data_IF_655446081894
#
_entry.id   IF_655446081894
#
_cell.length_a   1.000
_cell.length_b   1.000
_cell.length_c   1.000
_cell.angle_alpha   90.00
_cell.angle_beta   90.00
_cell.angle_gamma   90.00
#
_symmetry.space_group_name_H-M   'P 1'
#
loop_
_entity.id
_entity.type
_entity.pdbx_description
1 polymer ?
#
# COMPACT_ATOMS: atom_id res chain seq x y z
N UNK A 1 0.62 20.76 15.56
CA UNK A 1 -0.10 19.33 15.57
C UNK A 1 0.35 18.57 16.43
N UNK A 2 -1.13 17.75 17.58
CA UNK A 2 -0.14 17.09 18.33
C UNK A 2 0.70 15.60 17.80
N UNK A 3 1.66 15.18 18.39
CA UNK A 3 2.08 14.21 17.74
C UNK A 3 1.71 12.57 18.27
N UNK A 4 1.12 12.03 17.26
CA UNK A 4 0.86 10.85 17.54
C UNK A 4 1.44 9.43 17.67
N UNK A 5 1.30 8.66 18.25
CA UNK A 5 1.53 7.52 18.07
C UNK A 5 0.65 6.40 17.44
N UNK A 6 1.23 5.52 16.66
CA UNK A 6 0.75 4.18 15.59
C UNK A 6 0.78 2.88 16.56
N UNK A 7 0.32 1.95 16.64
CA UNK A 7 0.37 0.82 16.61
C UNK A 7 -0.73 -0.19 16.42
N UNK A 8 -0.12 -1.34 15.69
CA UNK A 8 -1.16 -2.13 15.36
C UNK A 8 -2.16 -3.35 16.59
N UNK A 9 -3.39 -3.25 16.23
CA UNK A 9 -4.26 -3.83 17.16
C UNK A 9 -3.77 -5.58 16.47
N UNK A 10 -2.65 -6.40 17.06
CA UNK A 10 -2.27 -7.40 16.41
C UNK A 10 -2.73 -8.80 16.97
N UNK A 11 -4.17 -8.75 16.27
CA UNK A 11 -5.24 -9.61 17.02
C UNK A 11 -6.32 -10.26 16.00
N UNK A 12 -6.83 -9.80 15.19
CA UNK A 12 -7.53 -10.27 14.11
C UNK A 12 -7.22 -10.77 12.72
N UNK A 13 -6.32 -10.76 12.00
CA UNK A 13 -5.45 -10.97 10.72
C UNK A 13 -4.31 -12.34 11.41
N UNK A 14 -4.31 -13.07 10.67
CA UNK A 14 -3.18 -14.53 10.67
C UNK A 14 -1.66 -13.51 10.35
N UNK A 15 -1.69 -12.58 9.68
CA UNK A 15 -0.44 -11.68 9.44
C UNK A 15 0.23 -11.13 10.68
N UNK A 16 -0.72 -10.91 11.78
CA UNK A 16 -0.52 -10.46 13.06
C UNK A 16 0.02 -11.58 14.04
N UNK A 17 0.37 -12.76 13.58
CA UNK A 17 0.80 -13.79 14.48
C UNK A 17 2.36 -14.26 14.50
N UNK A 18 3.07 -14.16 15.38
CA UNK A 18 4.14 -14.40 15.07
C UNK A 18 4.93 -15.40 14.25
N UNK A 19 4.32 -16.72 14.43
CA UNK A 19 4.92 -18.09 13.84
C UNK A 19 3.75 -18.03 12.75
N UNK A 20 2.82 -17.37 12.36
CA UNK A 20 2.55 -17.03 10.29
C UNK A 20 3.95 -16.81 9.66
N UNK A 21 3.98 -17.71 8.43
CA UNK A 21 4.48 -17.30 7.43
C UNK A 21 4.05 -17.21 5.91
N UNK A 22 4.31 -15.88 5.47
CA UNK A 22 4.08 -15.55 4.38
C UNK A 22 4.23 -16.68 3.13
N UNK A 23 5.05 -17.20 3.00
CA UNK A 23 5.15 -18.79 1.94
C UNK A 23 3.87 -19.59 2.12
N UNK A 24 3.17 -19.24 3.39
CA UNK A 24 2.72 -20.73 3.61
C UNK A 24 1.20 -20.40 3.14
N UNK A 25 0.72 -18.57 3.08
CA UNK A 25 -0.23 -17.95 3.00
C UNK A 25 -0.47 -17.28 1.29
N UNK A 26 0.91 -16.84 0.82
CA UNK A 26 0.54 -16.30 -0.17
C UNK A 26 0.20 -14.83 -0.21
N UNK A 27 -0.05 -14.53 -1.41
CA UNK A 27 -0.32 -12.81 -1.16
C UNK A 27 -1.69 -12.09 -0.75
N UNK A 28 -2.71 -13.31 -0.98
CA UNK A 28 -4.12 -13.13 -0.76
C UNK A 28 -4.41 -13.97 -0.01
N UNK A 29 -4.41 -14.24 1.23
CA UNK A 29 -5.23 -15.54 1.66
C UNK A 29 -6.43 -15.57 2.02
N UNK A 30 -7.21 -16.33 2.10
CA UNK A 30 -8.40 -16.24 2.42
C UNK A 30 -8.98 -15.44 3.50
N UNK A 31 -9.92 -14.80 2.88
CA UNK A 31 -10.70 -13.50 3.97
C UNK A 31 -9.31 -12.45 4.55
N UNK A 32 -8.65 -12.17 3.40
CA UNK A 32 -7.20 -11.40 3.22
C UNK A 32 -7.00 -11.65 4.95
N UNK A 33 -7.11 -12.47 5.13
CA UNK A 33 -5.99 -13.59 6.50
C UNK A 33 -6.83 -13.15 7.96
N UNK A 34 -8.13 -12.33 7.64
CA UNK A 34 -9.21 -12.85 8.77
C UNK A 34 -8.93 -14.08 9.28
N UNK A 35 -9.26 -14.11 10.83
CA UNK A 35 -9.16 -15.59 11.45
C UNK A 35 -10.46 -15.96 12.16
N UNK A 36 -11.54 -15.35 12.10
CA UNK A 36 -13.02 -15.56 12.07
C UNK A 36 -12.76 -15.63 10.83
N UNK A 37 -13.64 -17.06 10.73
CA UNK A 37 -14.32 -17.95 9.74
C UNK A 37 -15.93 -17.76 9.56
N UNK A 38 -16.54 -17.46 11.00
CA UNK A 38 -18.13 -17.43 10.69
C UNK A 38 -18.28 -16.72 9.18
N UNK A 39 -19.40 -17.21 9.12
CA UNK A 39 -20.38 -16.59 8.00
C UNK A 39 -20.80 -14.86 8.01
N UNK A 40 -20.51 -14.38 9.40
CA UNK A 40 -21.16 -12.62 9.77
C UNK A 40 -19.71 -12.32 10.26
N UNK A 41 -18.49 -13.11 10.25
CA UNK A 41 -16.92 -12.62 10.35
C UNK A 41 -16.53 -11.06 10.24
N UNK A 42 -17.12 -10.20 8.87
CA UNK A 42 -16.80 -8.98 8.49
C UNK A 42 -18.17 -8.05 9.17
N UNK A 43 -19.23 -8.65 9.55
CA UNK A 43 -19.74 -7.30 10.39
C UNK A 43 -19.32 -7.67 11.66
N UNK A 44 -19.09 -8.56 12.50
CA UNK A 44 -18.33 -8.66 13.76
C UNK A 44 -17.05 -7.99 14.06
N UNK A 45 -16.38 -8.01 12.64
CA UNK A 45 -15.15 -7.38 12.85
C UNK A 45 -15.54 -6.11 12.74
N UNK A 46 -15.98 -5.50 11.73
CA UNK A 46 -16.09 -4.30 11.67
C UNK A 46 -17.41 -3.36 12.98
N UNK A 47 -17.67 -3.99 13.44
CA UNK A 47 -18.62 -3.79 14.36
C UNK A 47 -17.78 -3.41 15.91
N UNK A 48 -16.71 -4.60 16.19
CA UNK A 48 -15.71 -4.42 17.22
C UNK A 48 -14.41 -3.40 16.85
N UNK A 49 -14.26 -2.72 15.78
CA UNK A 49 -13.91 -1.39 15.63
C UNK A 49 -14.21 -0.56 15.76
N UNK A 50 -15.66 -0.54 15.24
CA UNK A 50 -16.48 0.72 15.81
C UNK A 50 -17.04 0.64 17.28
N UNK A 51 -17.28 -0.42 17.71
CA UNK A 51 -17.10 -0.46 19.50
C UNK A 51 -16.05 0.25 19.64
N UNK A 52 -14.63 -0.29 19.42
CA UNK A 52 -13.25 0.57 19.66
C UNK A 52 -13.37 2.42 19.88
N UNK A 53 -13.93 2.81 18.70
CA UNK A 53 -14.09 3.79 18.53
C UNK A 53 -15.31 4.64 18.93
N UNK A 54 -16.00 3.74 19.50
CA UNK A 54 -16.96 4.29 20.36
C UNK A 54 -16.50 4.31 22.15
N UNK A 55 -15.67 3.76 22.14
CA UNK A 55 -15.27 4.55 23.70
C UNK A 55 -14.71 5.78 24.49
N UNK A 56 -15.04 5.89 25.58
CA UNK A 56 -14.79 6.78 26.11
C UNK A 56 -13.40 7.52 26.24
N UNK A 57 -12.38 7.02 24.90
CA UNK A 57 -11.10 7.51 24.71
C UNK A 57 -10.97 8.57 24.04
N UNK A 58 -11.08 9.46 24.25
CA UNK A 58 -11.12 11.05 23.06
C UNK A 58 -9.82 11.28 22.53
N UNK A 59 -8.65 10.50 22.81
CA UNK A 59 -7.42 10.65 22.41
C UNK A 59 -7.01 9.55 21.67
N UNK A 60 -7.79 8.41 21.22
CA UNK A 60 -7.90 7.34 20.87
C UNK A 60 -8.73 7.12 19.32
N UNK A 61 -8.02 6.86 18.07
CA UNK A 61 -8.90 6.34 17.18
C UNK A 61 -8.37 5.03 16.59
N UNK A 62 -9.00 4.25 15.46
CA UNK A 62 -8.89 2.83 15.20
C UNK A 62 -9.35 3.31 13.45
N UNK A 63 -8.27 2.59 12.86
CA UNK A 63 -8.90 2.68 11.32
C UNK A 63 -8.30 1.34 10.64
N UNK A 64 -8.92 0.85 9.41
CA UNK A 64 -8.39 -0.64 8.98
C UNK A 64 -8.03 0.08 7.84
N UNK A 65 -6.90 -0.67 7.75
CA UNK A 65 -6.17 0.43 6.73
C UNK A 65 -5.63 -1.33 5.88
N UNK A 66 -6.27 -1.30 4.34
CA UNK A 66 -5.69 -2.66 3.20
C UNK A 66 -4.53 -1.73 2.79
N UNK A 67 -3.11 -2.17 3.40
CA UNK A 67 -2.19 -2.32 2.25
C UNK A 67 -1.53 -3.24 1.05
N UNK A 68 -1.98 -2.50 -0.16
CA UNK A 68 -2.19 -3.64 -1.96
C UNK A 68 -0.44 -3.32 -2.31
N UNK A 69 0.15 -4.66 -2.10
CA UNK A 69 1.63 -4.54 -3.49
C UNK A 69 1.59 -4.14 -4.69
N UNK A 70 1.58 -3.61 -5.40
CA UNK A 70 1.76 -3.73 -6.74
C UNK A 70 1.72 -5.22 -7.56
N UNK A 71 1.48 -5.28 -8.30
CA UNK A 71 1.42 -6.64 -9.08
C UNK A 71 3.10 -7.15 -9.99
N UNK A 72 3.65 -8.14 -10.39
CA UNK A 72 4.94 -7.91 -11.17
C UNK A 72 4.91 -7.32 -12.17
N UNK A 73 5.80 -6.63 -11.96
CA UNK A 73 6.53 -5.28 -13.07
C UNK A 73 7.60 -5.61 -13.99
N UNK A 74 8.11 -5.21 -14.42
CA UNK A 74 8.90 -5.74 -15.78
C UNK A 74 10.43 -5.51 -14.54
N UNK A 75 10.30 -4.53 -13.64
CA UNK A 75 11.51 -4.73 -13.05
C UNK A 75 11.98 -5.49 -12.21
N UNK A 76 10.49 -6.04 -11.45
CA UNK A 76 10.91 -7.50 -10.54
C UNK A 76 11.51 -8.55 -11.43
N UNK A 77 10.94 -8.87 -12.72
CA UNK A 77 11.93 -9.55 -14.17
C UNK A 77 13.00 -9.37 -13.67
N UNK A 78 13.47 -8.34 -14.07
CA UNK A 78 14.96 -7.50 -14.26
C UNK A 78 15.66 -7.83 -12.68
N UNK A 79 15.39 -7.49 -11.74
CA UNK A 79 16.00 -7.66 -10.28
C UNK A 79 15.90 -9.12 -10.08
N UNK A 80 15.04 -10.20 -10.44
CA UNK A 80 15.41 -11.35 -10.44
C UNK A 80 16.44 -12.56 -11.33
N UNK A 81 16.41 -11.99 -12.23
CA UNK A 81 17.04 -11.63 -13.36
C UNK A 81 18.89 -11.41 -13.60
N UNK A 82 18.93 -10.20 -12.63
CA UNK A 82 20.19 -9.61 -12.77
C UNK A 82 20.88 -8.85 -11.25
N UNK A 83 19.99 -9.14 -10.16
CA UNK A 83 20.29 -9.46 -8.74
C UNK A 83 21.68 -10.52 -8.17
N UNK A 84 21.15 -12.03 -8.90
CA UNK A 84 22.60 -12.75 -8.76
C UNK A 84 24.26 -12.80 -9.26
N UNK A 85 24.17 -11.46 -10.13
CA UNK A 85 25.57 -11.16 -10.43
C UNK A 85 26.17 -10.05 -10.02
N UNK A 86 27.63 -10.31 -9.60
CA UNK A 86 28.52 -8.94 -8.93
C UNK A 86 28.10 -7.23 -8.96
N UNK A 87 27.14 -6.87 -10.00
CA UNK A 87 26.74 -5.91 -11.22
C UNK A 87 25.67 -5.15 -10.40
N UNK A 88 25.19 -5.28 -9.50
CA UNK A 88 23.86 -4.89 -8.90
C UNK A 88 23.25 -3.67 -8.91
N UNK A 89 24.65 -2.60 -8.77
CA UNK A 89 24.86 -1.22 -8.31
C UNK A 89 24.52 -0.80 -10.16
N UNK A 90 25.13 -1.52 -11.08
CA UNK A 90 25.01 -0.97 -12.81
C UNK A 90 23.86 -0.77 -13.12
N UNK A 91 22.53 -2.31 -13.01
CA UNK A 91 21.88 -2.56 -13.49
C UNK A 91 20.48 -1.74 -12.93
N UNK A 92 20.66 -1.22 -11.65
CA UNK A 92 19.29 -0.63 -11.05
C UNK A 92 19.18 0.93 -12.13
N UNK A 93 20.54 1.42 -12.14
CA UNK A 93 20.58 2.80 -13.00
C UNK A 93 20.59 2.71 -14.29
N UNK A 94 19.74 1.78 -15.35
CA UNK A 94 19.45 1.17 -16.51
C UNK A 94 18.15 1.34 -16.51
N UNK A 95 17.88 1.61 -17.45
CA UNK A 95 16.38 1.70 -18.34
C UNK A 95 15.97 0.12 -18.50
N UNK A 96 16.32 -0.48 -18.78
CA UNK A 96 16.77 -1.66 -19.76
C UNK A 96 17.94 -2.04 -20.40
N UNK A 97 17.64 -3.32 -21.09
CA UNK A 97 18.91 -3.71 -22.09
C UNK A 97 18.64 -4.19 -23.51
N UNK A 98 17.42 -3.66 -24.23
CA UNK A 98 17.18 -3.50 -25.40
C UNK A 98 16.33 -4.89 -25.52
N UNK A 99 16.17 -5.86 -24.82
CA UNK A 99 15.52 -6.56 -24.98
C UNK A 99 14.25 -6.53 -23.61
N UNK A 100 14.08 -6.06 -22.68
CA UNK A 100 13.31 -5.71 -21.76
C UNK A 100 13.51 -4.09 -21.14
N UNK A 101 12.52 -3.29 -20.87
CA UNK A 101 12.41 -2.20 -20.86
C UNK A 101 11.75 -2.63 -18.78
N UNK A 102 12.93 -1.99 -18.01
CA UNK A 102 12.34 -1.78 -16.45
C UNK A 102 12.46 -0.74 -16.05
N UNK A 103 12.90 0.52 -16.73
CA UNK A 103 12.87 1.91 -16.21
C UNK A 103 12.72 2.73 -17.52
N UNK A 104 12.08 4.57 -16.73
CA UNK A 104 11.76 4.33 -15.68
C UNK A 104 9.93 4.42 -15.69
N UNK A 105 9.63 4.02 -14.36
CA UNK A 105 8.15 3.85 -14.01
C UNK A 105 7.79 2.24 -14.77
N UNK A 106 7.86 1.36 -14.80
CA UNK A 106 7.96 0.13 -15.08
C UNK A 106 6.34 -0.10 -15.30
N UNK A 107 5.81 -0.83 -16.11
CA UNK A 107 4.51 -0.92 -16.91
C UNK A 107 4.66 -2.86 -15.65
N UNK A 108 3.12 -3.20 -15.27
CA UNK A 108 3.03 -4.43 -14.82
C UNK A 108 3.30 -5.83 -16.35
N UNK A 109 3.36 -7.03 -15.89
CA UNK A 109 3.77 -7.88 -16.60
C UNK A 109 2.55 -8.48 -16.85
N UNK A 110 2.13 -10.00 -17.61
CA UNK A 110 0.91 -10.29 -17.77
C UNK A 110 0.79 -11.35 -16.65
N UNK A 111 1.90 -11.48 -15.79
CA UNK A 111 1.46 -12.28 -14.55
C UNK A 111 1.18 -11.16 -13.22
N UNK A 112 1.69 -9.71 -13.34
CA UNK A 112 1.52 -8.72 -12.48
C UNK A 112 -0.08 -8.15 -12.57
N UNK A 113 -0.63 -8.26 -13.94
CA UNK A 113 -1.79 -8.14 -14.50
C UNK A 113 -3.22 -9.12 -13.51
N UNK A 114 -2.70 -10.64 -13.85
CA UNK A 114 -3.17 -11.65 -13.36
C UNK A 114 -3.37 -11.53 -11.63
N UNK A 115 -2.10 -11.19 -10.65
CA UNK A 115 -1.60 -10.90 -9.82
C UNK A 115 -3.32 -9.94 -8.84
N UNK A 116 -2.77 -8.92 -9.97
CA UNK A 116 -4.10 -7.24 -9.73
C UNK A 116 -5.52 -8.38 -9.51
N UNK A 117 -6.12 -9.24 -10.72
CA UNK A 117 -7.02 -9.66 -10.77
C UNK A 117 -7.16 -10.74 -9.79
N UNK A 118 -6.89 -11.68 -9.29
CA UNK A 118 -6.99 -12.29 -8.24
C UNK A 118 -7.06 -12.02 -6.99
N UNK A 119 -6.48 -10.51 -6.75
CA UNK A 119 -7.35 -9.32 -5.68
C UNK A 119 -8.36 -9.09 -5.64
N UNK A 120 -9.11 -8.63 -6.76
CA UNK A 120 -10.96 -8.31 -7.04
C UNK A 120 -11.03 -9.43 -7.04
N UNK A 121 -10.78 -10.87 -7.25
CA UNK A 121 -11.45 -11.81 -6.95
C UNK A 121 -11.94 -12.52 -5.30
N UNK A 122 -10.44 -11.93 -4.63
CA UNK A 122 -10.83 -11.86 -3.58
C UNK A 122 -11.94 -10.97 -2.77
N UNK A 123 -11.77 -9.81 -3.04
CA UNK A 123 -12.78 -9.05 -3.28
C UNK A 123 -14.24 -9.52 -3.29
N UNK A 124 -14.55 -9.66 -4.47
CA UNK A 124 -15.45 -10.29 -4.69
C UNK A 124 -16.05 -11.33 -4.08
N UNK A 125 -14.99 -12.18 -3.74
CA UNK A 125 -15.84 -13.31 -2.92
C UNK A 125 -15.56 -13.08 -1.47
N UNK A 126 -15.40 -12.11 -0.73
CA UNK A 126 -15.73 -11.92 0.65
C UNK A 126 -16.72 -10.62 0.56
N UNK A 127 -17.39 -10.17 -0.75
CA UNK A 127 -18.83 -9.35 -0.88
C UNK A 127 -19.87 -10.28 -0.44
N UNK A 128 -19.90 -11.36 -0.70
CA UNK A 128 -20.96 -12.29 -0.27
C UNK A 128 -20.99 -12.19 1.25
N UNK A 129 -19.77 -11.80 1.83
CA UNK A 129 -20.03 -11.96 3.51
C UNK A 129 -19.87 -10.54 3.82
N UNK A 130 -20.12 -9.50 3.28
CA UNK A 130 -20.07 -7.92 3.68
C UNK A 130 -18.96 -7.59 4.12
N UNK A 131 -17.69 -7.93 3.27
CA UNK A 131 -16.72 -7.26 3.65
C UNK A 131 -16.77 -5.43 4.08
N UNK A 132 -16.30 -4.83 4.71
CA UNK A 132 -16.03 -3.52 4.24
C UNK A 132 -15.54 -3.12 3.50
N UNK A 133 -15.95 -2.39 2.32
CA UNK A 133 -14.94 -2.12 1.38
C UNK A 133 -14.28 -0.73 1.71
N UNK A 134 -13.49 -0.43 1.01
CA UNK A 134 -12.84 1.24 1.33
C UNK A 134 -13.76 1.93 0.97
N UNK A 135 -13.48 3.30 2.24
CA UNK A 135 -14.55 4.39 1.71
C UNK A 135 -13.48 5.38 1.21
N UNK A 136 -11.66 5.43 1.66
CA UNK A 136 -10.74 6.30 1.21
C UNK A 136 -9.95 5.05 0.57
N UNK A 137 -9.42 6.10 -0.95
CA UNK A 137 -8.07 5.19 -1.83
C UNK A 137 -7.26 6.35 -2.04
N UNK A 138 -5.97 5.63 -1.35
CA UNK A 138 -4.58 5.70 -1.85
C UNK A 138 -3.69 5.14 -2.79
N UNK A 139 -3.02 5.83 -3.66
CA UNK A 139 -2.11 5.24 -4.37
C UNK A 139 -1.01 5.78 -5.18
N UNK A 140 0.26 4.69 -4.92
CA UNK A 140 1.35 5.60 -5.79
C UNK A 140 1.38 6.09 -6.86
N UNK A 141 1.63 7.02 -7.57
CA UNK A 141 2.02 7.76 -8.88
C UNK A 141 2.60 6.64 -9.51
N UNK A 142 3.46 5.62 -9.53
CA UNK A 142 3.73 4.79 -10.74
C UNK A 142 3.37 3.66 -11.21
N UNK A 143 3.02 3.94 -12.54
CA UNK A 143 1.93 3.38 -13.18
C UNK A 143 1.63 2.03 -12.88
N UNK A 144 2.23 0.96 -11.99
CA UNK A 144 2.58 -0.46 -11.83
C UNK A 144 1.62 -0.32 -10.33
N UNK A 145 1.63 0.12 -9.59
CA UNK A 145 1.02 0.50 -8.69
C UNK A 145 -0.47 0.83 -8.92
N UNK A 146 -0.74 1.90 -9.83
CA UNK A 146 -1.84 2.48 -10.55
C UNK A 146 -3.05 1.31 -11.10
N UNK A 147 -2.24 0.61 -12.34
CA UNK A 147 -2.55 -0.08 -12.86
C UNK A 147 -3.26 -1.50 -12.13
N UNK A 148 -2.41 -1.55 -11.17
CA UNK A 148 -2.51 -2.88 -9.73
C UNK A 148 -4.04 -2.16 -8.71
N UNK A 149 -3.88 -1.18 -8.77
CA UNK A 149 -4.86 -0.61 -8.21
C UNK A 149 -6.77 -0.92 -8.98
N UNK A 150 -6.55 -0.24 -9.96
CA UNK A 150 -7.20 -0.34 -11.01
C UNK A 150 -8.11 -1.40 -11.49
N UNK A 151 -7.32 -2.24 -11.43
CA UNK A 151 -7.66 -3.90 -11.94
C UNK A 151 -8.16 -4.67 -10.45
N UNK A 152 -7.61 -3.92 -9.38
CA UNK A 152 -8.17 -4.65 -7.98
C UNK A 152 -9.51 -4.64 -7.46
N UNK A 153 -9.85 -2.94 -8.03
CA UNK A 153 -11.64 -2.30 -7.23
C UNK A 153 -12.02 -2.62 -8.42
N UNK A 154 -11.84 -2.71 -9.62
CA UNK A 154 -12.45 -2.55 -10.75
C UNK A 154 -14.22 -3.16 -10.62
N UNK A 155 -15.06 -2.60 -10.56
CA UNK A 155 -16.41 -2.99 -10.41
C UNK A 155 -16.68 -3.09 -9.09
N UNK A 156 -15.97 -2.78 -7.73
CA UNK A 156 -16.30 -3.11 -6.48
C UNK A 156 -16.53 -1.25 -5.80
N UNK A 157 -16.04 -0.21 -6.46
CA UNK A 157 -16.09 0.27 -5.63
C UNK A 157 -17.35 1.25 -5.94
N UNK A 158 -17.92 2.69 -4.74
CA UNK A 158 -19.03 3.53 -4.94
C UNK A 158 -18.53 3.98 -6.12
N UNK A 159 -20.05 4.46 -7.25
CA UNK A 159 -20.16 5.67 -8.25
C UNK A 159 -19.57 6.82 -7.59
N UNK A 160 -18.75 7.56 -7.96
CA UNK A 160 -18.29 8.74 -7.84
C UNK A 160 -17.06 8.60 -6.73
N UNK A 161 -16.89 7.48 -6.07
CA UNK A 161 -15.56 7.24 -5.32
C UNK A 161 -14.24 7.08 -6.34
N UNK A 162 -13.47 7.90 -5.73
CA UNK A 162 -12.03 7.86 -6.90
C UNK A 162 -11.04 7.80 -6.14
N UNK A 163 -10.19 6.84 -6.31
CA UNK A 163 -8.41 6.62 -5.80
C UNK A 163 -7.74 7.88 -5.41
N UNK A 164 -7.22 8.68 -4.81
CA UNK A 164 -6.21 9.49 -5.03
C UNK A 164 -4.59 9.48 -5.05
N UNK A 165 -3.98 9.58 -5.88
CA UNK A 165 -2.85 9.97 -6.01
C UNK A 165 -1.91 10.28 -5.02
N UNK A 166 -1.24 9.58 -4.69
CA UNK A 166 -0.32 10.53 -3.16
C UNK A 166 1.11 10.29 -3.63
N UNK A 167 2.26 11.43 -3.85
CA UNK A 167 3.37 11.20 -4.11
C UNK A 167 4.38 10.19 -3.19
N UNK A 168 4.02 10.86 -1.78
CA UNK A 168 4.74 10.43 -0.91
C UNK A 168 4.16 8.49 -0.29
N UNK A 169 3.83 7.88 -1.08
CA UNK A 169 3.53 6.79 -0.74
C UNK A 169 4.45 5.62 -2.19
N UNK A 170 5.26 6.26 -2.49
CA UNK A 170 5.57 5.57 -3.77
C UNK A 170 7.13 4.90 -3.21
N UNK A 171 7.82 3.76 -3.79
CA UNK A 171 9.22 2.97 -3.47
C UNK A 171 10.39 3.96 -2.87
N UNK A 172 10.86 3.19 -2.56
CA UNK A 172 12.24 3.53 -1.74
C UNK A 172 12.52 4.40 -3.23
N UNK A 173 12.94 5.97 -2.87
CA UNK A 173 13.37 6.38 -3.74
C UNK A 173 14.89 6.72 -4.41
N UNK A 174 15.03 7.45 -5.11
CA UNK A 174 16.40 7.52 -6.14
C UNK A 174 17.33 6.05 -6.39
N UNK A 175 18.41 6.60 -7.23
CA UNK A 175 19.29 5.67 -7.60
C UNK A 175 18.55 4.64 -8.51
N UNK A 176 17.58 3.95 -8.40
CA UNK A 176 16.97 3.30 -9.30
C UNK A 176 15.67 3.57 -10.29
N UNK A 177 16.18 3.34 -11.29
CA UNK A 177 15.67 3.73 -12.62
C UNK A 177 14.35 3.94 -12.47
N UNK A 178 13.40 2.61 -12.35
CA UNK A 178 12.41 2.02 -11.85
C UNK A 178 11.41 2.68 -10.86
N UNK A 179 11.91 3.36 -9.93
CA UNK A 179 11.31 4.50 -9.21
C UNK A 179 11.25 6.05 -9.75
N UNK A 180 11.74 6.15 -10.82
CA UNK A 180 11.19 7.90 -11.09
C UNK A 180 9.92 7.46 -12.17
N UNK A 181 9.71 8.31 -11.43
CA UNK A 181 7.93 7.99 -12.34
C UNK A 181 7.95 8.90 -13.60
N UNK A 182 6.83 9.21 -14.42
CA UNK A 182 6.68 9.85 -15.32
C UNK A 182 5.98 11.02 -15.15
N UNK A 183 5.79 12.50 -16.04
CA UNK A 183 5.22 13.02 -15.60
C UNK A 183 3.60 12.68 -15.41
N UNK A 184 3.25 13.88 -14.24
CA UNK A 184 1.74 14.18 -14.13
C UNK A 184 0.94 13.77 -15.06
N UNK A 185 1.39 15.19 -15.91
CA UNK A 185 0.17 14.77 -17.40
C UNK A 185 -0.12 13.53 -18.25
N UNK A 186 1.21 13.23 -18.69
CA UNK A 186 1.19 11.44 -18.76
C UNK A 186 0.63 10.81 -18.24
N UNK A 187 0.71 10.67 -16.65
CA UNK A 187 -0.09 9.43 -15.72
C UNK A 187 -1.69 9.97 -15.61
N UNK A 188 -2.10 11.18 -15.84
CA UNK A 188 -3.63 11.25 -15.92
C UNK A 188 -4.06 11.54 -17.49
N UNK A 189 -3.24 11.11 -18.67
CA UNK A 189 -3.83 10.76 -19.58
C UNK A 189 -4.30 9.17 -19.72
N UNK A 190 -3.08 8.45 -18.95
CA UNK A 190 -3.24 6.68 -19.10
C UNK A 190 -4.01 6.82 -18.13
N UNK A 191 -4.27 7.52 -16.94
CA UNK A 191 -5.44 6.86 -15.73
C UNK A 191 -6.52 8.31 -15.33
N UNK A 192 -7.55 8.87 -16.60
CA UNK A 192 -8.00 9.77 -16.53
C UNK A 192 -9.24 9.86 -15.08
N UNK A 193 -9.33 9.09 -14.63
CA UNK A 193 -10.50 8.43 -13.41
C UNK A 193 -9.97 9.22 -12.14
N UNK A 194 -8.23 8.95 -11.78
CA UNK A 194 -8.12 9.02 -10.87
C UNK A 194 -7.41 11.33 -10.34
N UNK A 195 -8.12 10.87 -9.18
CA UNK A 195 -7.66 12.41 -8.25
C UNK A 195 -5.98 12.40 -8.10
N UNK A 196 -5.85 13.83 -7.61
CA UNK A 196 -4.42 14.59 -7.36
C UNK A 196 -4.42 14.66 -6.15
N UNK A 197 -3.43 14.73 -5.63
CA UNK A 197 -2.96 15.12 -4.08
C UNK A 197 -3.08 16.64 -4.18
N UNK A 198 -3.03 18.03 -3.65
CA UNK A 198 -2.96 19.32 -3.60
C UNK A 198 -1.48 19.26 -3.62
N UNK A 199 -1.13 20.17 -4.96
CA UNK A 199 0.27 20.75 -5.17
C UNK A 199 0.92 19.58 -5.44
N UNK A 200 0.21 17.94 -6.09
CA UNK A 200 1.33 17.25 -7.10
C UNK A 200 1.88 17.96 -8.15
N UNK A 201 3.73 18.28 -8.26
CA UNK A 201 4.80 17.98 -9.42
C UNK A 201 4.10 17.73 -10.41
N UNK A 202 4.86 18.45 -11.77
CA UNK A 202 4.54 17.88 -13.55
C UNK A 202 5.63 17.26 -13.17
N UNK A 203 6.67 17.41 -13.20
CA UNK A 203 7.93 16.90 -12.85
C UNK A 203 8.17 15.52 -11.76
N UNK A 204 9.35 14.99 -11.47
CA UNK A 204 9.60 14.01 -10.70
C UNK A 204 10.76 14.76 -9.87
N UNK A 205 10.72 15.66 -9.31
CA UNK A 205 11.11 16.54 -8.60
C UNK A 205 12.31 15.77 -7.18
N UNK A 206 11.66 14.85 -7.03
CA UNK A 206 12.01 13.79 -6.07
C UNK A 206 12.81 12.77 -6.09
N UNK A 207 13.01 12.49 -6.77
CA UNK A 207 13.81 11.47 -7.74
C UNK A 207 15.39 12.16 -7.78
N UNK A 208 16.56 11.52 -7.35
CA UNK A 208 17.93 11.58 -7.63
C UNK A 208 18.46 10.04 -8.17
N UNK A 209 19.47 10.60 -9.07
CA UNK A 209 20.46 9.81 -9.58
C UNK A 209 21.07 8.89 -8.72
N UNK A 210 22.14 9.83 -7.30
CA UNK A 210 22.92 9.41 -7.05
C UNK A 210 22.41 9.35 -5.53
N UNK A 211 21.56 9.75 -5.02
CA UNK A 211 21.13 10.16 -3.75
C UNK A 211 20.17 8.72 -3.50
N UNK A 212 20.08 7.90 -2.87
CA UNK A 212 19.32 7.03 -2.69
C UNK A 212 18.26 7.01 -0.99
N UNK A 213 17.09 6.86 -0.72
CA UNK A 213 16.30 7.17 0.41
C UNK A 213 17.19 6.29 1.35
N UNK A 214 16.64 6.56 2.46
CA UNK A 214 17.33 5.43 3.70
C UNK A 214 16.11 4.96 4.17
N UNK A 215 16.53 4.07 5.19
CA UNK A 215 15.18 3.54 5.85
C UNK A 215 14.54 4.30 6.91
N UNK A 216 15.24 5.29 7.57
CA UNK A 216 14.88 6.49 8.40
C UNK A 216 13.39 7.42 7.74
N UNK A 217 14.19 8.15 6.58
CA UNK A 217 13.60 9.04 5.63
C UNK A 217 11.98 8.32 4.85
N UNK A 218 12.35 6.87 4.81
CA UNK A 218 10.97 6.22 4.33
C UNK A 218 9.93 6.24 5.85
N UNK A 219 10.25 5.96 6.79
CA UNK A 219 9.76 5.58 8.19
C UNK A 219 9.05 7.05 8.53
N UNK A 220 9.71 8.38 8.47
CA UNK A 220 9.32 9.48 8.14
C UNK A 220 8.14 10.00 7.49
N UNK A 221 8.23 9.23 6.30
CA UNK A 221 7.50 9.47 5.44
C UNK A 221 6.07 8.50 5.29
N UNK A 222 5.73 7.25 5.89
CA UNK A 222 4.95 6.42 6.37
C UNK A 222 4.87 7.14 7.14
N UNK A 223 5.04 7.78 8.87
CA UNK A 223 4.04 8.40 9.34
C UNK A 223 3.76 9.47 9.23
N UNK A 224 3.76 10.43 8.22
CA UNK A 224 3.29 11.46 7.25
C UNK A 224 2.23 11.00 6.96
N UNK A 225 2.15 10.02 6.02
CA UNK A 225 1.13 9.79 5.58
C UNK A 225 -0.01 8.75 6.61
N UNK A 226 0.39 8.60 8.02
CA UNK A 226 -0.67 8.37 8.65
C UNK A 226 -1.09 9.56 9.28
N UNK A 227 -0.12 10.29 9.54
CA UNK A 227 -0.78 11.99 10.30
C UNK A 227 -1.94 12.21 9.15
N UNK A 228 -1.48 12.21 7.94
CA UNK A 228 -2.60 12.62 6.99
C UNK A 228 -4.09 11.89 7.42
N UNK A 229 -3.68 10.85 6.88
CA UNK A 229 -4.91 9.71 7.33
C UNK A 229 -6.16 10.03 8.47
N UNK A 230 -5.28 9.99 9.92
CA UNK A 230 -5.44 10.69 10.92
C UNK A 230 -6.04 12.24 11.52
N UNK A 231 -5.38 12.80 10.42
CA UNK A 231 -6.14 14.34 10.92
C UNK A 231 -7.27 14.37 9.91
N UNK A 232 -7.12 13.78 8.63
CA UNK A 232 -8.38 14.33 7.59
C UNK A 232 -9.25 13.20 7.28
N UNK A 233 -9.23 12.27 7.40
CA UNK A 233 -9.93 11.23 6.64
C UNK A 233 -11.11 10.98 8.20
N UNK A 234 -12.42 10.70 7.79
CA UNK A 234 -13.26 10.29 9.16
C UNK A 234 -13.11 8.94 8.72
N UNK A 235 -13.33 8.45 7.36
CA UNK A 235 -13.74 6.96 7.18
C UNK A 235 -12.74 5.85 8.11
N UNK A 236 -13.33 4.73 8.01
CA UNK A 236 -13.34 3.65 9.08
C UNK A 236 -12.58 2.20 8.10
N UNK A 237 -12.54 2.15 6.61
CA UNK A 237 -11.78 1.80 6.16
C UNK A 237 -11.00 2.35 4.66
N UNK A 238 -9.55 2.42 4.61
CA UNK A 238 -8.75 2.64 3.88
C UNK A 238 -8.34 1.55 3.32
N UNK A 239 -8.09 2.32 2.01
CA UNK A 239 -6.80 0.91 1.10
C UNK A 239 -5.38 1.82 0.56
N UNK A 240 -4.51 1.60 0.25
CA UNK A 240 -3.30 2.06 0.28
C UNK A 240 -2.72 1.36 -0.88
N UNK A 241 -2.25 1.46 -2.22
CA UNK A 241 -1.72 0.55 -3.02
C UNK A 241 -0.37 0.94 -3.53
N UNK A 242 0.45 0.45 -3.23
CA UNK A 242 1.72 0.47 -2.81
C UNK A 242 2.93 -0.10 -3.18
N UNK A 243 4.24 -0.14 -2.25
CA UNK A 243 5.53 -1.00 -3.49
C UNK A 243 5.58 -1.53 -1.77
N UNK A 244 7.02 -2.69 -1.96
CA UNK A 244 7.49 -3.17 -0.96
C UNK A 244 7.99 -2.53 0.55
N UNK A 245 9.14 -1.03 -0.07
CA UNK A 245 10.09 -0.63 0.75
C UNK A 245 8.77 0.56 1.62
N UNK A 246 7.69 0.75 0.63
CA UNK A 246 6.91 1.72 1.73
C UNK A 246 5.92 0.87 2.40
N UNK A 247 5.49 0.24 2.36
CA UNK A 247 4.37 -0.63 2.97
C UNK A 247 5.55 -1.17 4.01
N UNK A 248 6.48 -1.95 3.85
CA UNK A 248 8.04 -2.05 5.55
C UNK A 248 7.85 -0.92 6.12
N UNK A 249 7.93 0.09 5.61
CA UNK A 249 8.27 1.40 6.42
C UNK A 249 6.98 1.75 7.33
N UNK A 250 5.82 1.46 6.66
CA UNK A 250 4.19 1.62 7.59
C UNK A 250 4.36 0.40 8.21
N UNK A 251 4.69 -0.70 8.34
CA UNK A 251 4.32 -1.66 8.99
C UNK A 251 5.12 -1.74 10.37
N UNK A 252 6.30 -1.11 10.22
CA UNK A 252 7.38 -0.76 10.95
C UNK A 252 6.99 0.42 11.91
N UNK A 253 6.26 1.48 11.48
CA UNK A 253 5.78 2.69 12.22
C UNK A 253 4.43 2.43 13.06
N UNK A 254 4.16 1.56 12.58
CA UNK A 254 2.82 1.22 13.29
C UNK A 254 3.34 -0.44 14.25
N UNK A 255 4.41 -0.58 14.72
CA UNK A 255 4.86 -1.55 15.36
C UNK A 255 4.09 -2.77 14.84
N UNK A 256 4.07 -3.13 13.80
CA UNK A 256 3.85 -4.53 13.08
C UNK A 256 4.96 -5.17 13.04
N UNK A 257 4.96 -6.92 13.37
CA UNK A 257 5.77 -7.43 12.80
C UNK A 257 6.32 -7.27 11.49
N UNK A 258 7.34 -7.72 10.66
CA UNK A 258 8.11 -7.76 9.15
C UNK A 258 6.83 -8.90 8.82
N UNK A 259 6.50 -8.40 7.88
CA UNK A 259 5.84 -9.15 6.41
C UNK A 259 5.82 -9.34 5.51
N UNK A 260 6.99 -9.85 4.44
CA UNK A 260 7.43 -9.89 3.03
C UNK A 260 5.97 -10.02 2.45
N UNK A 261 5.17 -8.82 2.09
CA UNK A 261 4.13 -9.22 1.13
C UNK A 261 4.78 -9.00 0.06
N UNK A 262 4.55 -9.94 -1.07
CA UNK A 262 4.86 -10.43 -2.71
C UNK A 262 4.37 -9.40 -3.16
N UNK A 263 4.11 -9.36 -4.43
CA UNK A 263 4.35 -8.88 -5.56
C UNK A 263 2.28 -9.37 -5.79
N UNK A 264 1.43 -7.95 -5.81
CA UNK A 264 -0.02 -8.46 -6.21
C UNK A 264 -0.79 -9.17 -4.62
N UNK A 265 0.27 -9.08 -3.55
CA UNK A 265 -0.68 -9.08 -2.17
C UNK A 265 -0.87 -7.89 -1.78
N UNK A 266 -2.15 -8.47 -0.48
CA UNK A 266 -3.23 -7.70 0.80
C UNK A 266 -2.64 -7.63 2.05
N UNK A 267 -2.34 -6.78 2.52
CA UNK A 267 -2.25 -7.02 4.24
C UNK A 267 -2.68 -5.99 4.46
N UNK A 268 -4.65 -6.05 5.06
CA UNK A 268 -4.85 -5.56 6.23
C UNK A 268 -4.35 -5.91 7.69
N UNK A 269 -4.82 -4.53 8.08
CA UNK A 269 -3.48 -4.09 9.67
C UNK A 269 -5.15 -3.24 10.03
N UNK A 270 -5.20 -3.17 11.67
CA UNK A 270 -6.10 -2.75 12.36
C UNK A 270 -4.99 -1.47 13.35
N UNK A 271 -4.43 -0.03 12.89
CA UNK A 271 -3.98 0.86 13.08
C UNK A 271 -4.60 1.57 14.48
N UNK A 272 -3.86 1.40 15.64
CA UNK A 272 -4.11 2.54 16.84
C UNK A 272 -3.80 3.61 16.94
N UNK A 273 -4.42 5.02 16.71
CA UNK A 273 -4.14 5.69 16.94
C UNK A 273 -3.85 6.92 17.84
N UNK A 274 -3.16 6.99 18.85
CA UNK A 274 -2.98 7.72 19.88
C UNK A 274 -2.61 9.13 20.38
N UNK A 275 -3.11 10.39 20.26
CA UNK A 275 -2.58 11.87 20.56
C UNK A 275 -2.09 11.78 21.87
N UNK A 276 -0.46 12.28 21.66
CA UNK A 276 -0.07 12.70 23.32
C UNK A 276 -0.46 13.56 23.54
N UNK A 277 -1.14 13.80 24.74
CA UNK A 277 -1.10 14.77 25.98
C UNK A 277 0.11 15.26 26.21
N UNK A 278 0.83 16.54 25.52
CA UNK A 278 1.35 17.48 26.17
C UNK A 278 0.90 17.82 27.31
N UNK A 279 1.69 17.29 28.86
CA UNK A 279 1.37 17.34 30.21
C UNK A 279 2.34 19.27 30.28
N UNK A 280 1.87 20.04 30.04
CA UNK A 280 2.69 21.52 30.51
C UNK A 280 2.77 21.77 31.64
#
# INVERSE_FOLDING_TARGET
MGTRTYTTVAQYFIQDDPEASEQEFGGVPPRFGLKDDSDDRWEKFKGKIEMLNSSEQPTTQYKVIFLGRHGQGYHNVAMAKYTTQCCVRSWTRLDGNGELVWGPDPALTDLGLEQARDANRAWKEELAYKIPLPEKLYCSPLRRAIKTNQLTFEGLLEPGLKTTIVEIIREKNGVSTCDKRRRRSEIQEDFPEYLWEDGFAEEDETWDADIRETPRELDCRATKVLDMIFDKDEELVISITSHHGFIDAFLRVCVHRPWDLPTGGIIPIVVRAEKQVVLN
#
